data_IF_126531263014
#
_entry.id   IF_126531263014
#
_cell.length_a   1.000
_cell.length_b   1.000
_cell.length_c   1.000
_cell.angle_alpha   90.00
_cell.angle_beta   90.00
_cell.angle_gamma   90.00
#
_symmetry.space_group_name_H-M   'P 1'
#
loop_
_entity.id
_entity.type
_entity.pdbx_description
1 polymer ?
#
# COMPACT_ATOMS: atom_id res chain seq x y z
N UNK A 1 8.48 -27.21 12.38
CA UNK A 1 8.61 -26.25 11.28
C UNK A 1 8.57 -27.20 9.96
N UNK A 2 7.68 -27.32 9.19
CA UNK A 2 7.37 -27.78 7.84
C UNK A 2 6.76 -27.25 6.72
N UNK A 3 8.08 -26.75 5.85
CA UNK A 3 8.29 -26.67 4.44
C UNK A 3 6.95 -26.08 3.79
N UNK A 4 5.78 -25.02 4.71
CA UNK A 4 4.54 -24.32 3.50
C UNK A 4 4.07 -23.21 3.55
N UNK A 5 5.24 -22.45 4.33
CA UNK A 5 4.86 -20.87 4.75
C UNK A 5 5.37 -19.96 3.42
N UNK A 6 6.67 -20.22 3.18
CA UNK A 6 8.23 -19.66 2.85
C UNK A 6 7.61 -18.53 1.51
N UNK A 7 6.42 -19.42 0.18
CA UNK A 7 6.05 -18.96 -0.91
C UNK A 7 5.25 -17.57 -0.36
N UNK A 8 3.97 -18.04 0.51
CA UNK A 8 3.57 -16.74 0.69
C UNK A 8 3.72 -16.06 1.78
N UNK A 9 4.86 -15.64 2.26
CA UNK A 9 5.58 -14.77 3.22
C UNK A 9 6.00 -13.93 2.32
N UNK A 10 7.12 -14.78 1.36
CA UNK A 10 7.52 -14.03 0.39
C UNK A 10 6.81 -13.05 -0.74
N UNK A 11 5.70 -13.76 -1.01
CA UNK A 11 4.72 -13.32 -1.48
C UNK A 11 4.11 -11.74 -0.89
N UNK A 12 4.03 -12.35 0.40
CA UNK A 12 3.58 -11.04 1.24
C UNK A 12 4.40 -9.56 1.64
N UNK A 13 5.72 -10.37 1.70
CA UNK A 13 6.78 -9.56 1.77
C UNK A 13 7.49 -8.90 1.14
N UNK A 14 7.42 -8.98 0.02
CA UNK A 14 8.07 -8.80 -1.38
C UNK A 14 6.76 -7.66 -2.01
N UNK A 15 5.93 -8.42 -1.73
CA UNK A 15 4.51 -7.58 -2.23
C UNK A 15 4.79 -6.01 -1.56
N UNK A 16 4.45 -5.91 -0.28
CA UNK A 16 4.51 -5.36 0.83
C UNK A 16 5.88 -3.88 0.76
N UNK A 17 6.98 -4.95 0.75
CA UNK A 17 7.72 -3.78 0.36
C UNK A 17 8.29 -2.71 -1.14
N UNK A 18 7.72 -3.87 -2.27
CA UNK A 18 7.70 -3.41 -3.28
C UNK A 18 6.68 -1.82 -3.57
N UNK A 19 5.11 -2.19 -2.96
CA UNK A 19 4.64 -0.98 -2.52
C UNK A 19 4.59 -0.04 -1.79
N UNK A 20 5.44 -0.16 -0.37
CA UNK A 20 6.05 0.61 0.28
C UNK A 20 7.46 1.82 -0.37
N UNK A 21 7.80 0.98 -0.64
CA UNK A 21 9.43 1.66 -1.31
C UNK A 21 8.92 2.47 -2.81
N UNK A 22 8.15 1.94 -3.43
CA UNK A 22 7.77 2.46 -5.03
C UNK A 22 6.80 3.88 -4.54
N UNK A 23 6.08 3.55 -3.40
CA UNK A 23 4.90 4.78 -3.25
C UNK A 23 5.87 5.94 -2.29
N UNK A 24 6.73 5.52 -1.64
CA UNK A 24 8.32 6.27 -0.95
C UNK A 24 8.58 6.84 -2.05
N UNK A 25 9.57 5.92 -3.04
CA UNK A 25 10.27 6.64 -3.92
C UNK A 25 9.26 7.61 -5.08
N UNK A 26 8.07 7.25 -5.12
CA UNK A 26 7.59 7.97 -5.60
C UNK A 26 7.48 9.84 -5.43
N UNK A 27 7.01 9.56 -4.22
CA UNK A 27 6.33 10.96 -3.11
C UNK A 27 8.48 11.93 -2.92
N UNK A 28 9.09 10.87 -2.81
CA UNK A 28 10.46 11.11 -2.36
C UNK A 28 11.41 11.87 -3.86
N UNK A 29 11.26 10.97 -4.95
CA UNK A 29 12.48 11.17 -5.80
C UNK A 29 11.68 11.77 -7.13
N UNK A 30 10.46 11.04 -7.55
CA UNK A 30 10.21 10.79 -9.21
C UNK A 30 9.14 12.22 -8.92
N UNK A 31 8.07 12.77 -8.32
CA UNK A 31 7.32 14.21 -8.25
C UNK A 31 8.47 14.84 -8.05
N UNK A 32 9.38 15.23 -6.83
CA UNK A 32 10.43 16.12 -6.76
C UNK A 32 11.20 16.73 -8.15
N UNK A 33 11.90 15.62 -8.75
CA UNK A 33 12.87 15.76 -9.73
C UNK A 33 12.00 15.91 -10.94
N UNK A 34 10.51 15.65 -11.50
CA UNK A 34 9.54 16.17 -12.34
C UNK A 34 9.62 17.65 -11.83
N UNK A 35 9.63 18.31 -10.68
CA UNK A 35 9.55 19.35 -10.50
C UNK A 35 10.38 20.61 -11.10
N UNK A 36 11.44 19.89 -11.36
CA UNK A 36 13.21 20.57 -12.04
C UNK A 36 12.69 20.74 -13.55
N UNK A 37 11.18 20.49 -14.13
CA UNK A 37 10.98 20.96 -15.75
C UNK A 37 10.43 22.39 -15.24
N UNK A 38 10.74 23.35 -16.05
CA UNK A 38 10.67 24.80 -16.52
C UNK A 38 9.23 24.68 -16.69
N UNK A 39 8.25 23.84 -17.74
CA UNK A 39 6.84 24.29 -18.12
C UNK A 39 6.12 22.92 -17.04
N UNK A 40 4.37 23.63 -16.84
CA UNK A 40 3.39 22.88 -16.60
C UNK A 40 3.38 21.61 -17.18
N UNK A 41 3.63 21.79 -18.37
CA UNK A 41 3.23 20.04 -18.93
C UNK A 41 4.92 19.11 -19.09
N UNK A 42 5.59 20.18 -18.89
CA UNK A 42 6.98 19.08 -18.35
C UNK A 42 6.89 18.32 -16.75
N UNK A 43 6.61 18.88 -16.25
CA UNK A 43 6.18 18.40 -14.71
C UNK A 43 5.08 17.57 -14.81
N UNK A 44 3.82 17.34 -15.34
CA UNK A 44 2.96 16.62 -15.19
C UNK A 44 3.47 15.54 -16.29
N UNK A 45 4.33 15.88 -17.58
CA UNK A 45 4.49 14.44 -18.32
C UNK A 45 5.16 13.25 -17.51
N UNK A 46 6.41 14.41 -17.08
CA UNK A 46 7.91 13.47 -16.31
C UNK A 46 7.40 12.51 -15.11
N UNK A 47 6.53 13.06 -13.95
CA UNK A 47 5.49 12.37 -13.27
C UNK A 47 4.84 11.22 -13.49
N UNK A 48 3.62 11.43 -14.95
CA UNK A 48 2.80 10.72 -15.11
C UNK A 48 3.68 9.33 -16.01
N UNK A 49 4.81 9.70 -16.79
CA UNK A 49 5.04 8.90 -17.73
C UNK A 49 6.20 7.71 -16.50
N UNK A 50 6.38 8.74 -15.11
CA UNK A 50 7.44 7.71 -14.29
C UNK A 50 5.78 6.74 -13.44
N UNK A 51 5.07 7.18 -13.34
CA UNK A 51 3.68 6.74 -12.59
C UNK A 51 2.96 5.37 -13.61
N UNK A 52 3.03 5.85 -14.84
CA UNK A 52 2.12 5.31 -16.08
C UNK A 52 3.39 3.62 -15.99
N UNK A 53 4.48 3.57 -15.98
CA UNK A 53 5.61 2.58 -15.87
C UNK A 53 5.37 1.53 -14.38
N UNK A 54 5.05 2.55 -13.23
CA UNK A 54 5.09 1.66 -11.99
C UNK A 54 3.84 1.13 -12.02
N UNK A 55 2.43 1.80 -12.19
CA UNK A 55 1.65 1.28 -11.83
C UNK A 55 1.08 -0.10 -12.56
N UNK A 56 1.51 -0.74 -13.36
CA UNK A 56 1.49 -2.56 -13.61
C UNK A 56 2.18 -2.88 -12.22
N UNK A 57 3.27 -2.50 -12.06
CA UNK A 57 4.15 -3.33 -11.33
C UNK A 57 3.77 -2.94 -10.08
N UNK A 58 3.20 -1.98 -8.93
CA UNK A 58 2.69 -1.76 -8.02
C UNK A 58 1.25 -2.60 -7.62
N UNK A 59 0.37 -2.91 -9.29
CA UNK A 59 -0.71 -3.36 -9.13
C UNK A 59 -0.36 -5.11 -8.89
N UNK A 60 0.88 -5.77 -9.55
CA UNK A 60 1.27 -6.76 -8.94
C UNK A 60 2.15 -6.83 -7.58
N UNK A 61 2.64 -5.93 -6.96
CA UNK A 61 3.14 -6.04 -5.90
C UNK A 61 1.88 -5.75 -4.81
N UNK A 62 0.90 -4.97 -5.08
CA UNK A 62 -0.52 -5.15 -4.44
C UNK A 62 -0.91 -6.87 -4.17
N UNK A 63 -1.14 -7.65 -5.65
CA UNK A 63 -1.66 -8.60 -5.19
C UNK A 63 -0.77 -9.84 -5.07
N UNK A 64 0.15 -9.65 -4.99
CA UNK A 64 1.50 -10.87 -4.29
C UNK A 64 1.37 -10.56 -2.61
N UNK A 65 1.47 -9.10 -2.33
CA UNK A 65 0.99 -8.62 -0.84
C UNK A 65 -0.59 -9.83 0.17
N UNK A 66 -1.72 -9.02 -0.85
CA UNK A 66 -3.04 -9.69 -0.92
C UNK A 66 -3.05 -11.20 -0.77
N UNK A 67 -2.10 -11.81 -1.75
CA UNK A 67 -2.50 -13.36 -1.76
C UNK A 67 -1.69 -14.31 -0.69
N UNK A 68 -0.27 -13.11 -0.63
CA UNK A 68 0.58 -13.56 0.77
C UNK A 68 -0.32 -13.61 1.92
N UNK A 69 -1.08 -12.38 2.40
CA UNK A 69 -1.57 -12.21 3.48
C UNK A 69 -2.59 -13.40 3.67
N UNK A 70 -3.77 -13.68 2.90
CA UNK A 70 -4.83 -14.75 3.31
C UNK A 70 -3.91 -15.78 3.15
N UNK A 71 -2.88 -16.09 2.45
CA UNK A 71 -2.40 -17.69 2.65
C UNK A 71 -1.91 -17.88 4.47
N UNK A 72 -0.85 -16.66 4.60
CA UNK A 72 -0.72 -16.71 6.16
C UNK A 72 -1.83 -16.54 7.15
N UNK A 73 -2.63 -15.62 6.98
CA UNK A 73 -3.80 -16.24 7.55
C UNK A 73 -4.37 -17.24 7.67
N UNK A 74 -5.25 -17.64 6.34
CA UNK A 74 -5.39 -19.19 6.44
C UNK A 74 -4.36 -19.86 7.35
N UNK A 75 -3.15 -20.16 7.05
CA UNK A 75 -2.61 -20.89 7.89
C UNK A 75 -1.91 -20.96 9.15
N UNK A 76 -2.18 -19.57 9.71
CA UNK A 76 -2.33 -19.19 10.87
C UNK A 76 -3.40 -18.99 11.61
N UNK A 77 -5.00 -19.75 11.08
CA UNK A 77 -6.39 -18.69 12.17
C UNK A 77 -6.18 -19.87 13.29
N UNK A 78 -5.94 -21.08 13.23
CA UNK A 78 -5.95 -21.59 15.47
C UNK A 78 -5.37 -20.67 15.75
N UNK A 79 -4.32 -20.03 15.64
CA UNK A 79 -3.17 -19.12 16.50
C UNK A 79 -4.23 -17.89 16.69
N UNK A 80 -4.14 -17.23 15.47
CA UNK A 80 -5.38 -15.80 15.67
C UNK A 80 -6.63 -15.92 16.73
N UNK A 81 -6.99 -17.43 16.49
CA UNK A 81 -8.19 -17.18 18.03
C UNK A 81 -7.48 -17.80 19.05
N UNK A 82 -6.36 -18.52 19.22
CA UNK A 82 -6.17 -18.71 20.46
C UNK A 82 -5.15 -18.01 21.45
N UNK A 83 -4.84 -17.28 20.76
CA UNK A 83 -3.37 -16.26 21.28
C UNK A 83 -3.90 -15.17 21.77
N UNK A 84 -3.84 -14.61 22.87
CA UNK A 84 -3.71 -13.62 23.42
C UNK A 84 -3.14 -11.98 22.35
N UNK A 85 -3.70 -11.05 21.70
CA UNK A 85 -3.28 -9.92 21.03
C UNK A 85 -2.74 -10.29 19.97
N UNK A 86 -3.02 -11.76 18.86
CA UNK A 86 -2.98 -11.95 17.83
C UNK A 86 -4.04 -11.29 16.81
N UNK A 87 -5.09 -11.72 17.41
CA UNK A 87 -6.63 -11.06 17.18
C UNK A 87 -6.33 -9.23 16.63
N UNK A 88 -5.97 -8.78 17.98
CA UNK A 88 -6.19 -7.59 17.56
C UNK A 88 -5.27 -6.66 16.80
N UNK A 89 -3.74 -7.60 16.61
CA UNK A 89 -3.07 -7.22 15.55
C UNK A 89 -3.20 -7.69 14.15
N UNK A 90 -3.89 -8.71 14.28
CA UNK A 90 -4.64 -9.02 12.82
C UNK A 90 -5.32 -7.88 12.17
N UNK A 91 -6.46 -7.13 12.91
CA UNK A 91 -7.44 -6.90 12.78
C UNK A 91 -6.73 -5.31 12.34
N UNK A 92 -5.58 -4.79 12.95
CA UNK A 92 -5.11 -3.56 12.84
C UNK A 92 -4.26 -3.44 11.48
N UNK A 93 -3.76 -4.83 11.20
CA UNK A 93 -3.11 -4.89 9.94
C UNK A 93 -3.99 -4.82 8.71
N UNK A 94 -4.87 -5.51 9.12
CA UNK A 94 -6.14 -5.67 7.66
C UNK A 94 -6.64 -4.59 7.67
N UNK A 95 -6.92 -3.44 8.75
CA UNK A 95 -7.71 -2.04 8.47
C UNK A 95 -6.70 -1.31 7.98
N UNK A 96 -5.17 -1.43 7.97
CA UNK A 96 -4.03 -0.11 7.47
C UNK A 96 -4.10 -1.13 6.00
N UNK A 97 -3.93 -2.31 6.01
CA UNK A 97 -4.20 -2.66 4.49
C UNK A 97 -5.09 -2.22 3.85
N UNK A 98 -6.62 -1.81 4.11
CA UNK A 98 -7.80 -1.77 3.41
C UNK A 98 -8.11 -0.19 3.04
N UNK A 99 -6.79 0.48 4.17
CA UNK A 99 -6.86 1.83 4.36
C UNK A 99 -5.82 2.43 2.95
N UNK A 100 -4.67 1.30 3.06
CA UNK A 100 -3.82 1.81 1.77
C UNK A 100 -4.33 1.60 0.18
N UNK A 101 -4.69 0.18 0.36
CA UNK A 101 -5.50 0.02 -0.90
C UNK A 101 -6.63 1.29 -1.30
N UNK A 102 -7.54 1.94 -0.53
CA UNK A 102 -7.72 2.87 -0.76
C UNK A 102 -7.32 4.06 -1.05
N UNK A 103 -6.56 4.79 -0.09
CA UNK A 103 -5.63 5.51 -0.40
C UNK A 103 -5.09 5.71 -1.99
N UNK A 104 -4.46 4.29 -2.02
CA UNK A 104 -3.93 4.05 -3.45
C UNK A 104 -4.78 4.47 -5.18
N UNK A 105 -5.92 3.79 -4.49
CA UNK A 105 -6.81 3.52 -5.53
C UNK A 105 -7.27 5.17 -5.71
N UNK A 106 -7.06 6.32 -4.62
CA UNK A 106 -7.90 7.08 -4.72
C UNK A 106 -6.85 8.12 -5.14
N UNK A 107 -5.43 7.79 -5.04
CA UNK A 107 -4.06 8.74 -5.82
C UNK A 107 -4.03 8.33 -7.49
N UNK A 108 -4.60 7.35 -7.62
CA UNK A 108 -4.86 6.80 -9.14
C UNK A 108 -5.48 7.45 -9.62
N UNK A 109 -6.58 8.04 -9.02
CA UNK A 109 -7.88 8.23 -9.95
C UNK A 109 -7.94 9.90 -9.62
N UNK A 110 -7.09 10.40 -8.58
CA UNK A 110 -6.11 11.81 -8.94
C UNK A 110 -5.30 12.41 -9.44
N UNK A 111 -4.59 11.17 -9.63
CA UNK A 111 -3.30 11.20 -10.74
C UNK A 111 -3.84 11.53 -12.25
N UNK A 112 -5.38 10.29 -12.47
CA UNK A 112 -5.26 10.08 -13.87
C UNK A 112 -6.25 11.15 -14.38
N UNK A 113 -6.86 11.78 -13.49
CA UNK A 113 -7.98 13.44 -13.63
C UNK A 113 -6.59 14.34 -14.11
N UNK A 114 -5.37 14.26 -13.42
CA UNK A 114 -4.43 15.65 -14.42
C UNK A 114 -3.84 15.04 -14.96
N UNK A 115 -3.65 13.75 -15.30
CA UNK A 115 -2.83 13.56 -16.47
C UNK A 115 -4.00 13.57 -17.82
N UNK A 116 -4.87 13.12 -17.73
CA UNK A 116 -6.07 13.43 -18.53
C UNK A 116 -6.03 14.89 -19.10
N UNK A 117 -6.21 16.11 -18.44
CA UNK A 117 -6.37 17.37 -18.26
C UNK A 117 -5.22 17.91 -19.22
N UNK A 118 -3.52 17.13 -18.92
CA UNK A 118 -3.00 17.73 -19.30
C UNK A 118 -2.05 16.87 -20.76
N UNK A 119 -2.93 16.51 -21.62
CA UNK A 119 -3.18 15.56 -22.31
C UNK A 119 -3.33 16.33 -23.87
N UNK A 120 -2.13 16.21 -24.80
CA UNK A 120 -2.31 17.21 -26.02
C UNK A 120 -3.62 16.53 -26.73
N UNK A 121 -3.82 15.18 -26.81
CA UNK A 121 -5.03 14.82 -27.51
C UNK A 121 -6.29 15.34 -26.71
N UNK A 122 -6.98 16.21 -27.67
CA UNK A 122 -8.63 16.67 -27.05
C UNK A 122 -9.38 15.62 -26.95
N UNK A 123 -9.50 14.66 -27.27
CA UNK A 123 -10.54 14.09 -26.56
C UNK A 123 -10.00 13.29 -25.72
N UNK A 124 -9.08 13.15 -25.06
CA UNK A 124 -8.60 12.95 -23.27
C UNK A 124 -8.64 14.31 -22.55
N UNK A 125 -8.70 15.22 -22.80
CA UNK A 125 -8.81 16.12 -22.48
C UNK A 125 -10.36 16.60 -21.81
N UNK A 126 -11.33 16.55 -23.04
CA UNK A 126 -12.55 16.52 -22.97
C UNK A 126 -13.32 15.61 -21.24
N UNK A 127 -12.35 14.50 -21.83
CA UNK A 127 -12.82 13.44 -20.74
C UNK A 127 -12.42 13.90 -19.46
N UNK A 128 -11.48 15.02 -19.22
CA UNK A 128 -10.68 15.64 -18.21
C UNK A 128 -12.04 16.39 -17.67
N UNK A 129 -12.62 17.30 -18.21
CA UNK A 129 -13.95 18.11 -18.18
C UNK A 129 -15.13 17.49 -17.20
N UNK A 130 -15.65 15.94 -17.57
CA UNK A 130 -16.72 15.40 -16.89
C UNK A 130 -16.09 14.96 -15.63
N UNK A 131 -15.24 14.99 -15.27
CA UNK A 131 -14.60 14.87 -13.83
C UNK A 131 -14.90 15.27 -12.62
N UNK A 132 -15.59 14.38 -11.84
CA UNK A 132 -16.12 15.59 -10.38
C UNK A 132 -15.82 16.30 -9.74
N UNK A 133 -13.86 16.15 -9.70
CA UNK A 133 -13.49 16.64 -8.71
C UNK A 133 -12.47 17.50 -10.16
N UNK A 134 -11.79 19.17 -9.73
CA UNK A 134 -10.97 19.99 -10.52
C UNK A 134 -10.31 19.56 -10.60
N UNK A 135 -9.09 19.94 -11.61
CA UNK A 135 -8.17 20.09 -11.95
C UNK A 135 -7.04 20.46 -10.38
N UNK A 136 -7.50 21.35 -10.13
CA UNK A 136 -6.60 21.58 -8.97
C UNK A 136 -6.81 21.31 -7.66
N UNK A 137 -8.04 21.17 -6.86
CA UNK A 137 -8.56 20.54 -6.29
C UNK A 137 -7.96 19.22 -6.28
N UNK A 138 -7.43 18.10 -7.34
CA UNK A 138 -7.11 16.64 -7.24
C UNK A 138 -5.28 16.91 -7.04
N UNK A 139 -4.72 18.36 -7.50
CA UNK A 139 -3.47 18.24 -7.32
C UNK A 139 -3.18 18.67 -5.93
N UNK A 140 -4.25 18.92 -5.06
CA UNK A 140 -4.17 19.68 -3.86
C UNK A 140 -4.69 18.64 -2.84
N UNK A 141 -5.15 17.73 -3.08
CA UNK A 141 -5.59 16.60 -2.34
C UNK A 141 -4.64 15.10 -2.91
N UNK A 142 -3.58 15.22 -3.86
CA UNK A 142 -2.21 13.88 -4.45
C UNK A 142 -1.88 15.07 -3.42
N UNK A 143 -1.34 15.93 -3.32
CA UNK A 143 -0.10 16.67 -1.98
C UNK A 143 0.21 16.08 -0.87
N UNK A 144 -1.73 15.50 -0.34
CA UNK A 144 -1.97 14.75 0.68
C UNK A 144 -1.43 13.53 0.80
N UNK A 145 -2.21 13.15 -0.45
CA UNK A 145 -2.61 11.54 -0.84
C UNK A 145 -1.24 10.54 -0.85
N UNK A 146 -0.51 11.46 -1.85
CA UNK A 146 0.90 10.84 -1.90
C UNK A 146 1.80 10.39 -0.74
N UNK A 147 1.68 10.95 0.34
CA UNK A 147 2.31 10.34 1.75
C UNK A 147 1.34 9.40 2.64
N UNK A 148 -0.56 9.52 2.16
CA UNK A 148 -0.71 8.62 2.83
C UNK A 148 -0.67 6.90 2.71
N UNK A 149 -0.13 6.73 1.41
CA UNK A 149 0.18 5.30 0.77
C UNK A 149 1.64 5.15 1.79
N UNK A 150 2.61 5.66 1.12
CA UNK A 150 3.95 5.22 2.27
C UNK A 150 4.05 5.39 3.87
N UNK A 151 3.20 5.84 4.37
CA UNK A 151 2.79 5.72 5.84
C UNK A 151 1.82 4.62 6.18
N UNK A 152 1.13 4.44 5.26
CA UNK A 152 -0.14 3.22 5.86
C UNK A 152 0.79 2.09 5.68
N UNK A 153 1.11 1.75 4.52
CA UNK A 153 2.22 0.68 4.27
C UNK A 153 3.60 0.44 5.19
N UNK A 154 4.06 1.35 5.49
CA UNK A 154 5.52 1.47 6.29
C UNK A 154 4.58 1.04 7.65
N UNK A 155 3.34 1.00 7.79
CA UNK A 155 2.42 1.15 9.59
C UNK A 155 2.47 -0.51 9.53
N UNK A 156 1.98 -1.01 8.15
CA UNK A 156 1.79 -2.55 8.11
C UNK A 156 3.57 -3.08 7.91
N UNK A 157 4.13 -2.83 7.97
CA UNK A 157 5.69 -3.01 7.89
C UNK A 157 6.05 -3.43 9.32
N UNK A 158 5.65 -2.48 10.55
CA UNK A 158 5.60 -2.34 11.85
C UNK A 158 5.47 -3.07 12.29
N UNK A 159 4.00 -3.20 12.19
CA UNK A 159 3.05 -4.15 12.37
C UNK A 159 3.76 -5.82 11.74
N UNK A 160 4.45 -6.02 11.16
CA UNK A 160 5.04 -7.47 10.30
C UNK A 160 6.05 -7.80 11.51
N UNK A 161 7.06 -6.62 11.72
CA UNK A 161 8.01 -6.96 12.54
C UNK A 161 7.48 -7.05 14.13
N UNK A 162 6.23 -6.68 14.85
CA UNK A 162 5.62 -7.38 15.73
C UNK A 162 4.89 -8.26 15.87
N UNK A 163 4.60 -9.02 14.95
CA UNK A 163 3.87 -10.33 14.28
C UNK A 163 5.33 -11.25 14.47
N UNK A 164 6.33 -11.16 13.59
CA UNK A 164 7.26 -11.79 14.06
C UNK A 164 8.01 -12.26 15.26
N UNK A 165 7.66 -11.10 16.09
CA UNK A 165 8.46 -10.91 17.82
C UNK A 165 7.01 -12.05 18.16
N UNK A 166 6.08 -11.87 18.13
CA UNK A 166 5.12 -12.88 18.46
C UNK A 166 5.17 -14.46 18.32
N UNK A 167 5.52 -14.65 16.89
CA UNK A 167 6.06 -15.96 16.02
C UNK A 167 7.01 -16.57 17.32
N UNK A 168 7.83 -15.75 18.16
CA UNK A 168 8.67 -16.54 18.83
C UNK A 168 8.20 -17.64 19.72
N UNK A 169 8.91 -18.99 20.10
CA UNK A 169 8.00 -19.91 20.80
C UNK A 169 7.72 -19.35 22.79
N UNK A 170 8.60 -19.02 23.26
CA UNK A 170 8.78 -18.23 24.46
C UNK A 170 7.88 -17.27 24.46
N UNK A 171 7.10 -16.64 23.31
CA UNK A 171 5.71 -15.33 23.46
C UNK A 171 4.64 -16.64 23.22
N UNK A 172 4.71 -17.26 22.07
CA UNK A 172 3.47 -17.83 22.06
C UNK A 172 3.01 -18.74 22.87
N UNK A 173 3.74 -19.57 23.65
CA UNK A 173 3.22 -19.90 24.96
C UNK A 173 2.81 -18.87 26.23
N UNK A 174 3.72 -17.88 26.79
CA UNK A 174 2.88 -16.93 27.49
C UNK A 174 1.87 -16.85 27.07
N UNK A 175 1.16 -16.38 25.43
CA UNK A 175 0.52 -15.60 24.86
C UNK A 175 -0.73 -16.75 25.10
N UNK A 176 -0.72 -17.58 25.14
CA UNK A 176 -1.81 -18.76 25.38
C UNK A 176 -2.07 -18.90 27.07
N UNK A 177 -1.38 -19.01 27.80
CA UNK A 177 -1.37 -18.85 29.39
C UNK A 177 -1.92 -17.60 29.53
N UNK A 178 -1.41 -16.74 28.77
CA UNK A 178 -2.00 -15.13 29.50
C UNK A 178 -3.73 -15.18 29.11
N UNK A 179 -4.26 -15.79 28.12
CA UNK A 179 -5.60 -16.06 27.33
C UNK A 179 -6.37 -16.97 28.24
N UNK A 180 -5.90 -18.13 28.82
CA UNK A 180 -6.77 -18.97 29.40
C UNK A 180 -7.04 -18.33 30.95
N UNK A 181 -5.79 -17.40 31.61
CA UNK A 181 -6.11 -16.78 32.99
C UNK A 181 -6.71 -15.54 32.50
N UNK A 182 -7.11 -15.29 31.48
CA UNK A 182 -8.32 -14.25 31.34
C UNK A 182 -9.57 -14.48 30.94
N UNK A 183 -9.78 -15.67 31.21
CA UNK A 183 -11.16 -16.50 30.91
C UNK A 183 -11.88 -17.50 32.11
#
# INVERSE_FOLDING_TARGET
MTEQDTVMREMHDLGLAAWFGGSMMGAIGLNPAAEEESTQEGKQRVASSGWAKWTPVNAAAIALHLVGAAGLAYANRRRIGAQKGVLAATVAKTALTGAALGATAYARVLGKRIELAASPDQKQADKAEKHPVSVGSAQSQLRLVKWAVPALTGGIEVLNSLHGEQQRPSRQARGVLRRLAAV
#
